data_IF_213561331831
#
_entry.id   IF_213561331831
#
_cell.length_a   1.000
_cell.length_b   1.000
_cell.length_c   1.000
_cell.angle_alpha   90.00
_cell.angle_beta   90.00
_cell.angle_gamma   90.00
#
_symmetry.space_group_name_H-M   'P 1'
#
loop_
_entity.id
_entity.type
_entity.pdbx_description
1 polymer ?
#
# COMPACT_ATOMS: atom_id res chain seq x y z
N UNK A 1 12.92 -11.54 -8.66
CA UNK A 1 12.14 -11.40 -7.34
C UNK A 1 12.84 -10.36 -6.26
N UNK A 2 11.89 -9.16 -6.00
CA UNK A 2 12.06 -8.30 -5.51
C UNK A 2 12.30 -7.84 -4.75
N UNK A 3 13.77 -7.31 -4.18
CA UNK A 3 14.71 -7.70 -2.75
C UNK A 3 14.21 -6.12 -2.07
N UNK A 4 13.46 -6.15 -1.12
CA UNK A 4 12.74 -4.58 -0.20
C UNK A 4 14.09 -4.18 0.12
N UNK A 5 13.93 -2.75 0.30
CA UNK A 5 14.79 -2.04 1.30
C UNK A 5 15.06 -2.67 2.64
N UNK A 6 16.47 -2.81 3.42
CA UNK A 6 16.42 -2.91 5.11
C UNK A 6 15.37 -2.19 6.07
N UNK A 7 14.93 -0.86 5.12
CA UNK A 7 13.90 -0.02 5.83
C UNK A 7 12.53 -0.72 5.94
N UNK A 8 12.06 -1.56 5.38
CA UNK A 8 10.62 -2.47 5.33
C UNK A 8 10.38 -3.64 6.15
N UNK A 9 9.79 -3.64 7.06
CA UNK A 9 9.76 -4.43 8.26
C UNK A 9 8.67 -5.15 7.98
N UNK A 10 8.32 -5.31 6.99
CA UNK A 10 7.53 -6.29 6.82
C UNK A 10 6.77 -6.64 5.56
N UNK A 11 6.99 -7.75 5.18
CA UNK A 11 6.65 -8.24 3.27
C UNK A 11 6.12 -9.22 3.49
N UNK A 12 4.57 -9.21 4.47
CA UNK A 12 3.34 -9.74 3.91
C UNK A 12 2.05 -9.20 4.01
N UNK A 13 1.03 -9.92 3.72
CA UNK A 13 0.12 -9.09 4.09
C UNK A 13 -1.18 -9.91 3.79
N UNK A 14 -1.99 -10.26 5.23
CA UNK A 14 -3.57 -10.94 5.20
C UNK A 14 -4.76 -9.63 5.40
N UNK A 15 -5.74 -9.77 4.03
CA UNK A 15 -6.92 -9.06 4.23
C UNK A 15 -7.15 -8.53 2.95
N UNK A 16 -7.73 -7.18 2.70
CA UNK A 16 -8.54 -6.86 1.70
C UNK A 16 -7.73 -5.59 1.51
N UNK A 17 -7.56 -5.32 0.40
CA UNK A 17 -7.15 -3.93 -0.22
C UNK A 17 -8.14 -3.71 -1.54
N UNK A 18 -8.59 -2.36 -1.27
CA UNK A 18 -9.49 -1.90 -2.33
C UNK A 18 -8.72 -0.04 -2.46
N UNK A 19 -9.16 0.24 -3.95
CA UNK A 19 -9.00 1.75 -3.98
C UNK A 19 -7.91 2.45 -3.59
N UNK A 20 -6.48 1.56 -4.11
CA UNK A 20 -5.44 2.25 -4.31
C UNK A 20 -5.54 3.80 -5.33
N UNK A 21 -4.53 4.62 -4.70
CA UNK A 21 -4.38 5.37 -5.89
C UNK A 21 -3.02 6.10 -5.05
N UNK A 22 -2.58 6.93 -6.55
CA UNK A 22 -0.97 7.60 -6.33
C UNK A 22 -0.88 8.62 -6.99
N UNK A 23 -0.92 9.87 -6.23
CA UNK A 23 -1.02 11.32 -6.75
C UNK A 23 -2.03 11.71 -7.91
N UNK A 24 -3.42 11.02 -6.96
CA UNK A 24 -4.83 10.88 -7.18
C UNK A 24 -5.32 10.29 -8.32
N UNK A 25 -4.52 9.44 -8.87
CA UNK A 25 -4.75 8.69 -9.89
C UNK A 25 -4.90 7.42 -9.67
N UNK A 26 -5.95 6.31 -9.74
CA UNK A 26 -6.33 5.29 -9.54
C UNK A 26 -5.35 4.05 -9.87
N UNK A 27 -4.38 3.42 -9.15
CA UNK A 27 -4.19 2.27 -9.65
C UNK A 27 -5.15 1.27 -9.48
N UNK A 28 -5.23 0.84 -10.75
CA UNK A 28 -6.06 -0.03 -10.99
C UNK A 28 -5.30 -1.99 -10.47
N UNK A 29 -6.09 -2.23 -9.63
CA UNK A 29 -5.54 -3.50 -8.95
C UNK A 29 -5.78 -5.15 -10.13
N UNK A 30 -6.62 -4.53 -11.29
CA UNK A 30 -6.74 -5.72 -12.44
C UNK A 30 -5.52 -5.50 -13.06
N UNK A 31 -4.91 -4.46 -13.23
CA UNK A 31 -4.04 -3.94 -14.11
C UNK A 31 -2.11 -4.40 -13.62
N UNK A 32 -1.85 -5.24 -12.96
CA UNK A 32 -0.92 -5.82 -12.13
C UNK A 32 -0.05 -6.89 -13.09
N UNK A 33 1.32 -6.49 -12.85
CA UNK A 33 2.38 -7.47 -13.60
C UNK A 33 2.64 -8.72 -13.28
N UNK A 34 1.89 -8.48 -12.25
CA UNK A 34 2.90 -9.89 -11.58
C UNK A 34 1.73 -10.29 -10.20
N UNK A 35 0.63 -11.18 -10.08
CA UNK A 35 -0.11 -11.47 -8.87
C UNK A 35 -0.03 -12.47 -8.30
N UNK A 36 0.23 -12.82 -6.47
CA UNK A 36 0.58 -14.04 -6.10
C UNK A 36 0.60 -14.11 -4.88
N UNK A 37 -0.43 -15.31 -4.59
CA UNK A 37 -1.07 -15.54 -3.27
C UNK A 37 -2.44 -14.85 -2.96
N UNK A 38 -3.41 -14.55 -4.34
CA UNK A 38 -4.34 -13.67 -4.02
C UNK A 38 -5.53 -14.45 -4.50
N UNK A 39 -6.44 -14.81 -3.86
CA UNK A 39 -7.67 -15.03 -3.92
C UNK A 39 -8.82 -14.10 -4.21
N UNK A 40 -9.34 -14.34 -5.63
CA UNK A 40 -10.55 -12.99 -6.07
C UNK A 40 -11.46 -13.26 -5.30
N UNK A 41 -11.81 -14.17 -4.29
CA UNK A 41 -13.44 -14.68 -3.65
C UNK A 41 -12.74 -14.40 -1.76
N UNK A 42 -13.80 -13.20 -1.60
CA UNK A 42 -13.83 -13.10 -0.31
C UNK A 42 -13.30 -11.80 0.37
N UNK A 43 -13.34 -11.29 -0.08
CA UNK A 43 -13.87 -9.73 0.70
C UNK A 43 -15.57 -9.28 0.28
N UNK A 44 -15.69 -9.08 1.00
CA UNK A 44 -17.38 -8.94 0.69
C UNK A 44 -17.03 -7.11 0.86
N UNK A 45 -17.44 -7.25 0.04
CA UNK A 45 -18.09 -5.70 -0.72
C UNK A 45 -19.17 -5.10 0.71
N UNK A 46 -19.29 -4.61 1.09
CA UNK A 46 -20.27 -3.36 2.15
C UNK A 46 -21.03 -2.77 0.59
N UNK A 47 -22.09 -2.82 0.16
CA UNK A 47 -22.64 -1.75 -1.13
C UNK A 47 -22.50 -0.68 -0.77
N UNK A 48 -21.08 -0.35 -1.40
CA UNK A 48 -20.86 1.56 -1.91
C UNK A 48 -22.14 2.17 -2.85
N UNK A 49 -22.35 2.86 -2.99
CA UNK A 49 -22.97 3.41 -3.61
C UNK A 49 -22.72 3.25 -5.77
N UNK A 50 -23.31 2.73 -6.60
CA UNK A 50 -23.03 2.59 -7.58
C UNK A 50 -22.20 3.26 -8.81
N UNK A 51 -21.33 4.18 -7.97
CA UNK A 51 -21.09 5.38 -9.07
C UNK A 51 -19.27 4.72 -9.38
N UNK A 52 -18.36 3.60 -8.34
CA UNK A 52 -17.15 3.12 -8.94
C UNK A 52 -16.58 1.45 -8.66
N UNK A 53 -17.06 1.05 -9.48
CA UNK A 53 -16.50 -0.41 -9.72
C UNK A 53 -15.31 -0.81 -8.76
N UNK A 54 -15.40 -0.43 -7.87
CA UNK A 54 -14.25 -0.71 -6.38
C UNK A 54 -13.58 -2.52 -6.55
N UNK A 55 -12.96 -2.31 -7.05
CA UNK A 55 -12.18 -3.95 -6.76
C UNK A 55 -11.36 -3.66 -5.87
N UNK A 56 -11.66 -4.74 -5.04
CA UNK A 56 -11.28 -5.50 -3.51
C UNK A 56 -10.48 -7.05 -3.67
N UNK A 57 -8.90 -6.79 -3.37
CA UNK A 57 -8.43 -7.97 -3.45
C UNK A 57 -7.93 -8.52 -2.19
N UNK A 58 -8.05 -9.93 -1.98
CA UNK A 58 -7.99 -10.77 -0.57
C UNK A 58 -6.53 -11.13 -0.82
N UNK A 59 -5.74 -11.18 -0.11
CA UNK A 59 -4.59 -11.83 0.15
C UNK A 59 -4.27 -12.57 1.11
N UNK A 60 -3.80 -13.95 1.31
CA UNK A 60 -3.84 -14.98 2.47
C UNK A 60 -2.48 -14.84 3.27
N UNK A 61 -1.63 -14.30 2.91
CA UNK A 61 -0.57 -13.48 3.71
C UNK A 61 0.90 -13.85 3.14
N UNK A 62 1.16 -15.00 2.03
CA UNK A 62 1.59 -15.44 1.39
C UNK A 62 1.71 -14.64 0.01
N UNK A 63 1.10 -13.71 -0.38
CA UNK A 63 0.66 -13.35 -1.43
C UNK A 63 1.38 -11.63 -2.00
N UNK A 64 1.30 -11.22 -3.27
CA UNK A 64 1.31 -9.63 -3.20
C UNK A 64 1.25 -9.37 -5.34
N UNK A 65 1.00 -8.23 -5.21
CA UNK A 65 0.77 -7.76 -6.56
C UNK A 65 1.29 -6.44 -6.96
N UNK A 66 2.02 -6.91 -8.27
CA UNK A 66 3.26 -6.28 -8.68
C UNK A 66 2.67 -5.27 -9.90
N UNK A 67 2.14 -3.86 -9.59
CA UNK A 67 2.02 -2.83 -10.31
C UNK A 67 2.63 -2.49 -11.62
N UNK A 68 2.31 -2.34 -12.71
CA UNK A 68 2.78 -1.42 -14.05
C UNK A 68 3.87 -0.21 -13.40
N UNK A 69 5.18 0.18 -13.95
CA UNK A 69 5.52 1.20 -13.60
C UNK A 69 4.60 2.74 -13.80
N UNK A 70 4.79 3.65 -12.77
CA UNK A 70 4.37 4.45 -12.89
C UNK A 70 5.11 5.81 -13.65
N UNK A 71 4.30 5.94 -14.42
CA UNK A 71 4.70 7.11 -15.61
C UNK A 71 4.58 8.50 -14.90
N UNK A 72 5.66 8.81 -15.13
CA UNK A 72 5.40 10.66 -14.83
C UNK A 72 5.65 11.28 -13.59
N UNK A 73 6.47 10.22 -12.52
CA UNK A 73 6.29 10.87 -10.57
C UNK A 73 6.96 11.88 -11.01
N UNK A 74 6.09 13.16 -9.73
CA UNK A 74 6.65 14.22 -9.59
C UNK A 74 7.21 14.14 -8.25
N UNK A 75 8.64 13.88 -7.91
CA UNK A 75 9.31 13.97 -6.80
C UNK A 75 9.06 15.08 -5.85
N UNK A 76 8.55 16.11 -5.83
CA UNK A 76 8.15 17.11 -4.83
C UNK A 76 7.20 16.54 -4.01
N UNK A 77 5.87 16.28 -4.18
CA UNK A 77 4.32 16.09 -3.52
C UNK A 77 3.83 14.89 -4.56
N UNK A 78 3.66 13.99 -3.40
CA UNK A 78 2.92 12.32 -3.85
C UNK A 78 2.12 12.28 -2.66
N UNK A 79 0.60 11.62 -3.20
CA UNK A 79 -0.36 11.28 -2.13
C UNK A 79 -0.25 9.86 -2.33
N UNK A 80 -0.75 8.93 -1.84
CA UNK A 80 -0.92 7.29 -1.99
C UNK A 80 -2.48 7.65 -0.52
N UNK A 81 -3.17 6.98 -1.58
CA UNK A 81 -5.13 6.39 -0.59
C UNK A 81 -4.79 4.96 -0.89
N UNK A 82 -4.99 4.19 0.16
CA UNK A 82 -5.78 2.67 -0.28
C UNK A 82 -6.13 2.72 0.93
N UNK A 83 -7.45 1.71 0.82
CA UNK A 83 -8.28 1.09 1.83
C UNK A 83 -7.86 -0.64 1.99
N UNK A 84 -7.72 -0.78 3.10
CA UNK A 84 -7.51 -1.91 3.65
C UNK A 84 -8.36 -2.50 5.20
N UNK A 85 -8.58 -4.01 5.10
CA UNK A 85 -8.91 -4.33 6.30
C UNK A 85 -8.31 -5.67 6.57
N UNK A 86 -8.14 -5.84 7.92
CA UNK A 86 -7.19 -6.77 8.22
C UNK A 86 -6.94 -7.08 10.27
N UNK A 87 -6.69 -8.05 10.90
CA UNK A 87 -6.34 -8.64 11.67
C UNK A 87 -5.20 -8.64 12.12
N UNK A 88 -4.47 -8.63 11.29
CA UNK A 88 -2.98 -9.07 11.18
C UNK A 88 -2.38 -7.45 11.84
N UNK A 89 -1.02 -7.52 13.14
CA UNK A 89 -0.51 -6.70 13.19
C UNK A 89 0.60 -5.76 12.33
N UNK A 90 1.15 -6.80 12.13
CA UNK A 90 2.31 -6.48 11.41
C UNK A 90 1.84 -7.28 9.56
N UNK A 91 1.78 -6.27 8.93
CA UNK A 91 1.75 -6.11 7.30
C UNK A 91 2.16 -5.25 6.61
N UNK A 92 2.65 -5.61 5.08
CA UNK A 92 2.97 -4.75 4.47
C UNK A 92 1.58 -4.26 3.64
N UNK A 93 1.53 -3.17 3.22
CA UNK A 93 0.11 -2.02 2.61
C UNK A 93 0.38 -2.13 0.79
N UNK A 94 1.56 -1.32 1.01
CA UNK A 94 2.12 -0.33 -0.09
C UNK A 94 3.69 -0.40 -0.22
N UNK A 95 4.45 -0.79 -1.51
CA UNK A 95 5.57 -0.34 -1.56
C UNK A 95 5.60 0.48 -2.60
N UNK A 96 6.50 0.97 -3.47
CA UNK A 96 6.81 2.02 -4.57
C UNK A 96 8.44 2.00 -4.15
N UNK A 97 8.99 1.56 -5.06
CA UNK A 97 10.53 2.16 -5.59
C UNK A 97 11.19 2.17 -6.93
N UNK A 98 12.16 3.22 -6.93
CA UNK A 98 12.53 3.54 -7.91
C UNK A 98 14.12 2.89 -8.01
N UNK A 99 13.86 2.20 -8.84
CA UNK A 99 15.20 1.03 -9.91
C UNK A 99 16.82 1.88 -9.90
N UNK A 100 16.42 3.04 -9.97
CA UNK A 100 17.33 3.95 -10.88
C UNK A 100 18.34 4.84 -9.75
N UNK A 101 17.53 5.42 -8.79
CA UNK A 101 17.96 6.18 -7.62
C UNK A 101 17.64 5.72 -6.22
N UNK A 102 17.20 4.44 -6.29
CA UNK A 102 17.03 4.06 -4.26
C UNK A 102 15.61 4.41 -3.80
N UNK A 103 14.89 5.61 -4.34
CA UNK A 103 13.72 6.23 -3.60
C UNK A 103 12.95 5.16 -3.35
N UNK A 104 12.40 5.16 -2.35
CA UNK A 104 11.24 4.23 -1.85
C UNK A 104 10.08 4.92 -1.32
N UNK A 105 9.07 4.39 -0.89
CA UNK A 105 7.95 4.38 -0.16
C UNK A 105 7.45 3.17 0.22
N UNK A 106 6.99 2.77 1.57
CA UNK A 106 6.70 2.22 1.84
C UNK A 106 5.35 2.43 3.29
N UNK A 107 4.22 2.33 3.20
CA UNK A 107 2.86 1.60 3.87
C UNK A 107 2.86 0.72 4.50
N UNK A 108 3.57 0.32 5.77
CA UNK A 108 2.84 -1.02 6.69
C UNK A 108 2.50 -0.59 7.89
N UNK A 109 2.03 -1.79 8.39
CA UNK A 109 1.43 -2.19 9.72
C UNK A 109 2.47 -2.80 10.78
N UNK A 110 2.71 -2.16 11.55
CA UNK A 110 3.76 -1.95 12.47
C UNK A 110 2.70 -2.30 13.89
N UNK A 111 2.82 -3.55 14.73
CA UNK A 111 2.16 -3.49 16.13
C UNK A 111 0.80 -2.84 15.73
N UNK A 112 -0.35 -3.39 14.70
CA UNK A 112 -1.82 -2.70 14.64
C UNK A 112 -1.83 -1.00 14.00
N UNK A 113 -0.05 -0.32 13.78
CA UNK A 113 -0.45 1.18 13.68
C UNK A 113 -0.32 1.33 12.03
N UNK A 114 -0.46 1.69 11.54
CA UNK A 114 -0.39 2.62 9.83
C UNK A 114 1.07 3.53 10.52
N UNK A 115 2.28 2.89 9.42
CA UNK A 115 3.66 3.31 9.82
C UNK A 115 3.98 3.74 7.91
N UNK A 116 4.15 5.07 7.49
CA UNK A 116 4.47 5.74 6.62
C UNK A 116 5.94 5.79 6.37
N UNK A 117 6.96 5.66 5.69
CA UNK A 117 8.17 5.67 5.39
C UNK A 117 8.90 5.69 3.97
N UNK A 118 9.68 6.94 3.83
CA UNK A 118 10.13 7.57 2.58
C UNK A 118 11.42 8.07 2.72
N UNK A 119 12.17 7.58 1.94
CA UNK A 119 13.71 7.59 1.28
C UNK A 119 13.68 8.58 -0.23
N UNK A 120 14.12 9.74 -0.06
CA UNK A 120 14.21 9.97 -1.70
C UNK A 120 15.77 10.52 -1.58
N UNK A 121 16.24 10.58 -2.75
CA UNK A 121 17.60 11.40 -3.00
C UNK A 121 18.69 11.14 -2.67
N UNK A 122 19.16 9.77 -2.24
CA UNK A 122 20.02 9.08 -1.22
C UNK A 122 19.64 9.53 0.38
N UNK A 123 18.69 10.30 0.81
CA UNK A 123 18.51 11.01 1.96
C UNK A 123 18.20 9.87 3.32
N UNK A 124 18.17 10.25 4.48
CA UNK A 124 17.82 9.02 5.75
C UNK A 124 16.22 8.67 5.57
N UNK A 125 15.47 7.62 5.76
CA UNK A 125 14.26 7.29 5.79
C UNK A 125 13.77 7.94 6.93
N UNK A 126 12.66 8.79 6.36
CA UNK A 126 11.62 9.74 7.00
C UNK A 126 10.64 8.44 7.71
N UNK A 127 10.00 7.90 8.97
CA UNK A 127 9.25 7.35 9.62
C UNK A 127 8.29 8.58 9.82
N UNK A 128 6.54 8.12 9.47
CA UNK A 128 5.38 8.75 10.11
C UNK A 128 4.57 7.45 10.98
N UNK A 129 4.02 8.08 12.12
CA UNK A 129 3.35 6.50 12.35
C UNK A 129 2.04 6.87 13.32
N UNK A 130 0.89 6.53 13.24
CA UNK A 130 -0.37 6.79 13.54
C UNK A 130 -0.62 6.46 15.23
N UNK A 131 -1.11 7.25 15.89
CA UNK A 131 -1.50 7.27 17.22
C UNK A 131 -2.41 5.51 17.58
N UNK A 132 -3.75 5.59 16.91
CA UNK A 132 -4.44 4.81 16.86
C UNK A 132 -4.09 2.70 16.04
N UNK A 133 -4.67 2.40 17.03
CA UNK A 133 -4.65 0.50 15.50
C UNK A 133 -5.78 0.46 14.91
N UNK A 134 -5.19 -0.15 13.93
CA UNK A 134 -6.66 -0.05 12.47
C UNK A 134 -6.17 -1.70 12.03
N UNK A 135 -6.07 -2.77 12.95
CA UNK A 135 -5.96 -4.53 12.89
C UNK A 135 -7.12 -4.69 12.93
N UNK A 136 -8.27 -4.24 13.28
CA UNK A 136 -9.73 -4.04 13.93
C UNK A 136 -11.18 -5.26 12.82
N UNK A 137 -10.11 -5.68 11.52
CA UNK A 137 -10.95 -6.40 10.50
C UNK A 137 -12.02 -5.28 10.38
N UNK A 138 -11.94 -4.28 9.99
CA UNK A 138 -13.66 -3.15 9.55
C UNK A 138 -12.09 -2.38 8.88
N UNK A 139 -13.04 -1.93 7.81
CA UNK A 139 -12.66 -0.70 6.59
C UNK A 139 -12.04 0.15 7.49
N UNK A 140 -10.39 0.47 6.46
CA UNK A 140 -10.05 1.77 7.05
C UNK A 140 -9.11 2.41 6.39
N UNK A 141 -9.93 3.78 5.39
CA UNK A 141 -9.22 4.66 4.53
C UNK A 141 -8.15 5.65 4.94
N UNK A 142 -7.31 4.94 4.69
CA UNK A 142 -5.82 5.84 4.95
C UNK A 142 -5.53 6.95 3.56
N UNK A 143 -5.17 7.79 3.94
CA UNK A 143 -4.60 9.19 2.76
C UNK A 143 -3.72 9.83 3.51
N UNK A 144 -2.05 9.77 2.90
CA UNK A 144 -1.00 9.86 3.19
C UNK A 144 -0.27 10.83 2.72
N UNK A 145 -0.42 12.08 2.90
CA UNK A 145 0.63 13.34 1.97
C UNK A 145 1.84 13.08 2.40
N UNK A 146 2.89 12.93 1.67
CA UNK A 146 3.97 13.27 2.01
C UNK A 146 4.76 14.40 1.18
N UNK A 147 5.56 15.36 1.14
CA UNK A 147 6.22 16.38 0.56
C UNK A 147 7.93 16.52 0.64
N UNK A 148 8.63 16.17 -0.07
CA UNK A 148 9.91 16.15 -0.47
C UNK A 148 10.35 17.79 0.21
N UNK A 149 10.97 17.99 0.83
CA UNK A 149 11.68 19.08 1.32
C UNK A 149 13.16 19.52 0.75
#
# INVERSE_FOLDING_TARGET
MFQLPGSVSSTSFSGCVGDVSFDGKPIGLYNFRELVGSACSGCSLVPLPASAASQVYSFDGYGYAVMPPIDKYKPNLFYVSLQFKTYWEDALLFFAYNQYNGDNIAIELVQGRVVFKFSFEGKATVVQRTLSKYNTNTWVSEATLARST
#
